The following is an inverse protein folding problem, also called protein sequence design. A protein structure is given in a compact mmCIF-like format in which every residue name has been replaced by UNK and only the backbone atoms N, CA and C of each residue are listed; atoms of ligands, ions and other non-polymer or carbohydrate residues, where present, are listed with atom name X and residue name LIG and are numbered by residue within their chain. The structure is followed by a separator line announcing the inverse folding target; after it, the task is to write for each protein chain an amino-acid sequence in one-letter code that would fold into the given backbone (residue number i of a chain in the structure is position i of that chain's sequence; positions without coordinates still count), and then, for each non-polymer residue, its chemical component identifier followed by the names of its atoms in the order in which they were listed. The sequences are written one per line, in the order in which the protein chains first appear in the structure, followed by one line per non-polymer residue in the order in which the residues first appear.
data_IF_309695433245
#
_entry.id   IF_309695433245
#
_cell.length_a   1.000
_cell.length_b   1.000
_cell.length_c   1.000
_cell.angle_alpha   90.00
_cell.angle_beta   90.00
_cell.angle_gamma   90.00
#
_symmetry.space_group_name_H-M   'P 1'
#
loop_
_entity.id
_entity.type
_entity.pdbx_description
1 polymer ?
#
# COMPACT_ATOMS: atom_id res chain seq x y z
N UNK A 1 1.47 -1.55 4.38
CA UNK A 1 1.28 -2.94 3.77
C UNK A 1 0.22 -2.89 2.42
N UNK A 2 0.72 -3.48 1.51
CA UNK A 2 -0.38 -3.62 0.43
C UNK A 2 -1.20 -4.58 -0.01
N UNK A 3 -2.34 -4.35 0.00
CA UNK A 3 -3.26 -5.52 -0.76
C UNK A 3 -3.36 -5.76 -1.99
N UNK A 4 -3.37 -6.81 -2.62
CA UNK A 4 -3.63 -7.05 -4.06
C UNK A 4 -5.11 -7.84 -3.93
N UNK A 5 -5.45 -7.75 -4.99
CA UNK A 5 -7.23 -7.88 -4.94
C UNK A 5 -7.67 -8.77 -6.56
N UNK A 6 -8.29 -9.81 -6.29
CA UNK A 6 -8.73 -10.07 -7.98
C UNK A 6 -9.99 -9.45 -8.12
N UNK A 7 -11.10 -9.75 -9.21
CA UNK A 7 -12.13 -8.93 -9.40
C UNK A 7 -13.21 -9.01 -9.18
N UNK A 8 -13.40 -9.80 -8.31
CA UNK A 8 -14.32 -10.57 -6.85
C UNK A 8 -14.32 -9.93 -5.53
N UNK A 9 -12.96 -8.94 -5.67
CA UNK A 9 -12.50 -8.75 -4.11
C UNK A 9 -11.99 -9.77 -3.06
N UNK A 10 -11.87 -10.76 -3.65
CA UNK A 10 -10.84 -11.84 -2.82
C UNK A 10 -9.15 -11.55 -2.79
N UNK A 11 -8.32 -11.54 -1.71
CA UNK A 11 -7.26 -11.49 -1.58
C UNK A 11 -6.50 -12.52 -2.18
N UNK A 12 -5.67 -11.82 -3.32
CA UNK A 12 -4.88 -12.59 -3.46
C UNK A 12 -3.28 -13.09 -3.37
N UNK A 13 -2.73 -11.53 -3.10
CA UNK A 13 -1.65 -11.41 -2.05
C UNK A 13 -1.96 -10.29 -0.77
N UNK A 14 -0.90 -10.27 -0.02
CA UNK A 14 -0.61 -9.26 0.72
C UNK A 14 0.83 -8.85 1.30
N UNK A 15 1.44 -7.86 0.94
CA UNK A 15 2.90 -7.40 1.03
C UNK A 15 3.21 -6.25 1.84
N UNK A 16 3.83 -6.15 2.48
CA UNK A 16 4.62 -5.28 2.93
C UNK A 16 5.84 -4.63 2.43
N UNK A 17 5.34 -3.63 0.97
CA UNK A 17 6.15 -3.08 -0.23
C UNK A 17 7.56 -1.84 0.80
N UNK A 18 6.58 -1.05 1.73
CA UNK A 18 8.11 -0.62 2.32
C UNK A 18 7.54 -0.71 3.80
N UNK A 19 8.96 -0.09 4.78
CA UNK A 19 8.58 0.04 5.98
C UNK A 19 9.48 1.77 6.05
N UNK A 20 8.49 2.24 6.96
CA UNK A 20 9.14 3.82 6.77
C UNK A 20 10.33 3.93 7.40
N UNK A 21 10.92 4.80 7.76
CA UNK A 21 12.16 5.66 8.46
C UNK A 21 11.16 6.47 9.52
N UNK A 22 12.82 6.93 10.43
CA UNK A 22 11.68 7.68 11.82
C UNK A 22 10.99 8.64 11.34
N UNK A 23 11.34 9.29 9.84
CA UNK A 23 10.49 10.84 9.34
C UNK A 23 9.58 10.46 7.69
N UNK A 24 10.11 9.63 7.36
CA UNK A 24 8.68 9.09 6.13
C UNK A 24 9.34 7.62 5.33
N UNK A 25 7.68 7.66 5.15
CA UNK A 25 7.24 6.47 4.18
C UNK A 25 7.30 6.64 3.03
N UNK A 26 7.98 6.34 2.61
CA UNK A 26 8.30 6.65 0.85
C UNK A 26 7.94 5.45 0.15
N UNK A 27 7.07 5.11 -0.26
CA UNK A 27 6.22 3.67 -1.10
C UNK A 27 6.36 4.41 -2.50
N UNK A 28 7.19 3.75 -3.01
CA UNK A 28 7.47 3.82 -4.62
C UNK A 28 6.44 3.49 -5.59
N UNK A 29 5.39 4.16 -6.29
CA UNK A 29 4.70 3.51 -7.14
C UNK A 29 4.95 2.30 -8.00
N UNK A 30 6.25 2.36 -8.74
CA UNK A 30 6.85 1.43 -9.15
C UNK A 30 7.07 -0.31 -8.55
N UNK A 31 7.31 -0.05 -7.76
CA UNK A 31 7.50 -1.45 -6.21
C UNK A 31 6.36 -1.59 -6.32
N UNK A 32 4.92 -0.91 -5.98
CA UNK A 32 3.37 -1.29 -5.78
C UNK A 32 2.70 -1.90 -7.15
N UNK A 33 2.88 -1.19 -8.37
CA UNK A 33 2.32 -1.85 -9.59
C UNK A 33 3.15 -2.91 -10.27
N UNK A 34 4.85 -3.24 -9.96
CA UNK A 34 5.19 -4.51 -10.25
C UNK A 34 4.41 -5.55 -9.87
N UNK A 35 4.67 -5.39 -8.01
CA UNK A 35 3.58 -6.97 -7.98
C UNK A 35 2.38 -6.38 -8.25
N UNK A 36 1.36 -6.07 -8.28
CA UNK A 36 0.48 -6.01 -8.92
C UNK A 36 0.14 -6.46 -10.22
N UNK A 37 1.32 -5.98 -11.72
CA UNK A 37 1.48 -7.01 -12.75
C UNK A 37 1.53 -8.79 -12.13
N UNK A 38 2.55 -8.75 -11.39
CA UNK A 38 3.46 -10.11 -10.95
C UNK A 38 1.77 -10.86 -10.62
N UNK A 39 1.13 -10.34 -9.89
CA UNK A 39 -0.28 -11.69 -9.61
C UNK A 39 -1.39 -11.09 -10.43
N UNK A 40 -1.46 -10.00 -11.13
CA UNK A 40 -2.38 -10.35 -11.99
C UNK A 40 -3.82 -9.57 -10.96
N UNK A 41 -3.37 -8.68 -10.49
CA UNK A 41 -4.46 -7.68 -9.73
C UNK A 41 -5.38 -6.87 -10.73
N UNK A 42 -6.54 -7.03 -10.22
CA UNK A 42 -7.47 -6.36 -10.67
C UNK A 42 -7.62 -5.08 -9.94
N UNK A 43 -7.48 -4.66 -8.77
CA UNK A 43 -7.06 -3.67 -7.63
C UNK A 43 -6.20 -3.77 -6.29
N UNK A 44 -6.31 -2.42 -6.14
CA UNK A 44 -4.50 -2.48 -4.90
C UNK A 44 -5.63 -1.40 -4.02
N UNK A 45 -5.06 -2.17 -2.27
CA UNK A 45 -5.53 -1.58 -1.32
C UNK A 45 -3.94 -1.15 -0.62
N UNK A 46 -3.88 0.26 -0.80
CA UNK A 46 -2.98 0.83 0.41
C UNK A 46 -3.06 0.82 2.24
N UNK A 47 -2.75 0.45 2.79
CA UNK A 47 -2.77 0.84 4.25
C UNK A 47 -1.51 1.16 5.09
N UNK A 48 -0.92 2.32 5.67
CA UNK A 48 -0.04 2.73 6.64
C UNK A 48 -0.79 3.24 7.84
N UNK A 49 0.37 2.81 8.98
CA UNK A 49 0.03 3.18 10.34
C UNK A 49 0.69 4.48 10.87
N UNK A 50 0.15 5.23 11.78
CA UNK A 50 0.58 6.53 12.12
C UNK A 50 0.87 6.45 13.20
N UNK A 51 2.43 6.06 13.58
CA UNK A 51 2.37 5.43 15.04
C UNK A 51 1.93 6.68 15.80
N UNK A 52 1.53 7.89 15.70
CA UNK A 52 1.10 8.44 16.54
C UNK A 52 -0.41 8.74 16.58
N UNK A 53 -1.12 8.05 16.27
CA UNK A 53 -2.36 7.54 16.23
C UNK A 53 -3.20 8.37 15.60
N UNK A 54 -2.88 9.57 14.46
CA UNK A 54 -3.47 10.51 14.29
C UNK A 54 -3.77 9.94 12.48
N UNK A 55 -5.15 9.44 12.31
CA UNK A 55 -5.58 9.17 11.24
C UNK A 55 -5.62 9.82 10.08
N UNK A 56 -5.79 11.37 10.23
CA UNK A 56 -5.80 12.19 9.11
C UNK A 56 -4.45 12.55 8.50
N UNK A 57 -4.57 12.23 6.97
CA UNK A 57 -3.58 12.57 6.17
C UNK A 57 -3.46 14.09 6.13
N UNK A 58 -2.79 14.94 6.56
CA UNK A 58 -3.03 16.79 6.72
C UNK A 58 -2.02 16.66 5.21
N UNK A 59 -3.22 16.67 4.36
CA UNK A 59 -2.34 17.13 3.04
C UNK A 59 -2.82 18.79 2.72
N UNK A 60 -1.85 19.41 3.48
CA UNK A 60 -1.60 20.89 3.10
C UNK A 60 -1.61 21.23 1.63
N UNK A 61 -2.98 21.89 0.90
CA UNK A 61 -3.04 22.28 -0.15
C UNK A 61 -1.86 23.51 -0.49
#
# INVERSE_FOLDING_TARGET
ICIYLNTKNDIIQQKTIFKGSLNQSIAHPREIFREAVKYSSARILLAHNHPSGDILSRVNY
#
